data_IF_080646832757
#
_entry.id   IF_080646832757
#
_cell.length_a   1.000
_cell.length_b   1.000
_cell.length_c   1.000
_cell.angle_alpha   90.00
_cell.angle_beta   90.00
_cell.angle_gamma   90.00
#
_symmetry.space_group_name_H-M   'P 1'
#
loop_
_entity.id
_entity.type
_entity.pdbx_description
1 polymer ?
#
# COMPACT_ATOMS: atom_id res chain seq x y z
N UNK A 1 -9.26 -14.32 -14.23
CA UNK A 1 -7.72 -13.02 -14.61
C UNK A 1 -8.72 -11.96 -15.32
N UNK A 2 -8.29 -10.39 -14.29
CA UNK A 2 -8.95 -9.40 -14.75
C UNK A 2 -8.93 -9.14 -16.44
N UNK A 3 -9.96 -8.84 -17.01
CA UNK A 3 -10.17 -8.36 -18.56
C UNK A 3 -9.67 -7.08 -18.33
N UNK A 4 -9.82 -5.96 -18.13
CA UNK A 4 -9.54 -4.83 -18.14
C UNK A 4 -8.56 -4.43 -17.77
N UNK A 5 -7.58 -2.87 -18.36
CA UNK A 5 -6.66 -2.70 -17.83
C UNK A 5 -6.70 -2.26 -16.45
N UNK A 6 -7.21 -1.65 -15.79
CA UNK A 6 -7.99 -1.10 -14.85
C UNK A 6 -7.72 -2.45 -13.69
N UNK A 7 -8.40 -3.36 -14.06
CA UNK A 7 -8.17 -4.54 -13.84
C UNK A 7 -7.13 -5.35 -13.06
N UNK A 8 -6.51 -5.30 -13.82
CA UNK A 8 -4.64 -5.99 -13.98
C UNK A 8 -3.86 -4.55 -13.03
N UNK A 9 -4.02 -3.77 -12.78
CA UNK A 9 -3.56 -2.46 -12.58
C UNK A 9 -3.98 -2.46 -10.89
N UNK A 10 -4.86 -2.85 -10.51
CA UNK A 10 -5.77 -3.23 -9.18
C UNK A 10 -4.76 -4.39 -8.61
N UNK A 11 -4.99 -5.12 -9.23
CA UNK A 11 -4.45 -6.55 -8.68
C UNK A 11 -2.96 -6.27 -8.90
N UNK A 12 -1.98 -5.94 -9.92
CA UNK A 12 -0.49 -5.21 -9.74
C UNK A 12 -0.23 -4.86 -8.34
N UNK A 13 -0.99 -3.73 -8.31
CA UNK A 13 -0.61 -2.60 -7.25
C UNK A 13 -1.10 -3.52 -5.86
N UNK A 14 -1.98 -4.19 -5.38
CA UNK A 14 -2.54 -4.42 -4.43
C UNK A 14 -1.13 -5.78 -4.22
N UNK A 15 -0.43 -6.40 -5.35
CA UNK A 15 0.43 -7.41 -4.75
C UNK A 15 2.08 -6.47 -4.70
N UNK A 16 1.99 -5.31 -5.70
CA UNK A 16 2.98 -4.19 -5.05
C UNK A 16 2.97 -3.87 -3.74
N UNK A 17 1.95 -3.93 -2.92
CA UNK A 17 2.09 -3.18 -2.08
C UNK A 17 3.35 -3.97 -0.96
N UNK A 18 2.47 -5.24 -0.64
CA UNK A 18 3.40 -6.25 0.41
C UNK A 18 4.99 -6.55 0.05
N UNK A 19 5.17 -6.63 -1.02
CA UNK A 19 6.60 -6.37 -2.08
C UNK A 19 7.06 -4.85 -1.00
N UNK A 20 6.64 -4.01 -1.40
CA UNK A 20 7.00 -2.85 -1.24
C UNK A 20 7.68 -2.93 0.34
N UNK A 21 6.60 -3.30 0.97
CA UNK A 21 6.71 -3.48 2.43
C UNK A 21 8.37 -4.40 2.51
N UNK A 22 7.76 -5.44 2.67
CA UNK A 22 9.04 -7.04 2.08
C UNK A 22 10.82 -5.87 2.27
N UNK A 23 10.74 -5.23 0.56
CA UNK A 23 11.87 -4.66 0.33
C UNK A 23 12.29 -4.11 1.46
N UNK A 24 11.12 -2.60 2.02
CA UNK A 24 11.58 -1.69 3.18
C UNK A 24 12.20 -2.21 4.17
N UNK A 25 11.25 -3.49 4.77
CA UNK A 25 12.13 -3.50 6.10
C UNK A 25 13.12 -4.66 5.91
N UNK A 26 13.42 -5.60 5.12
CA UNK A 26 14.28 -6.34 4.68
C UNK A 26 15.56 -5.42 4.53
N UNK A 27 15.60 -3.74 3.87
CA UNK A 27 16.96 -2.81 3.30
C UNK A 27 17.00 -2.20 4.92
N UNK A 28 15.77 -2.34 5.95
CA UNK A 28 16.33 -1.57 6.94
C UNK A 28 17.16 -2.65 8.46
N UNK A 29 16.36 -4.14 8.35
CA UNK A 29 17.77 -4.67 9.13
C UNK A 29 18.58 -4.98 8.50
N UNK A 30 19.05 -4.75 7.13
CA UNK A 30 20.33 -4.74 6.79
C UNK A 30 21.53 -3.27 7.16
N UNK A 31 21.05 -2.34 6.71
CA UNK A 31 21.58 -1.00 7.00
C UNK A 31 21.38 0.01 8.03
N UNK A 32 20.19 -0.52 8.78
CA UNK A 32 19.88 0.69 9.69
C UNK A 32 19.63 -0.74 11.29
N UNK A 33 19.87 -1.15 11.37
CA UNK A 33 19.94 -1.92 12.56
C UNK A 33 20.41 -1.40 13.83
N UNK A 34 21.07 -0.11 13.62
CA UNK A 34 21.65 0.07 15.00
C UNK A 34 20.99 1.87 15.22
N UNK A 35 20.17 2.29 14.16
CA UNK A 35 19.31 3.36 14.15
C UNK A 35 17.98 3.71 14.59
N UNK A 36 17.84 4.47 16.13
CA UNK A 36 16.56 4.43 16.48
C UNK A 36 15.69 4.86 15.49
N UNK A 37 14.40 4.68 15.82
CA UNK A 37 13.23 5.25 14.96
C UNK A 37 13.16 6.40 15.28
N UNK A 38 12.85 7.03 14.16
CA UNK A 38 12.73 8.70 14.47
C UNK A 38 11.51 9.19 15.06
N UNK A 39 11.15 9.78 16.16
CA UNK A 39 10.04 10.32 16.58
C UNK A 39 8.94 10.64 16.14
N UNK A 40 9.33 11.54 14.48
CA UNK A 40 8.56 11.71 13.63
C UNK A 40 9.25 11.46 12.25
N UNK A 41 7.64 11.26 11.05
CA UNK A 41 7.84 11.30 9.42
C UNK A 41 8.91 11.58 8.78
N UNK A 42 9.42 13.39 9.25
CA UNK A 42 10.57 13.67 9.08
C UNK A 42 12.03 13.10 9.60
N UNK A 43 12.01 12.93 11.04
CA UNK A 43 13.45 12.41 11.45
C UNK A 43 13.19 11.07 11.18
N UNK A 44 12.28 9.99 10.93
CA UNK A 44 12.29 8.42 10.27
C UNK A 44 13.18 9.07 8.72
N UNK A 45 12.21 9.87 7.79
CA UNK A 45 12.83 9.91 6.07
C UNK A 45 14.38 10.17 6.48
N UNK A 46 15.15 11.39 7.56
CA UNK A 46 16.41 11.65 7.95
C UNK A 46 17.53 10.35 8.29
N UNK A 47 16.81 9.81 8.84
CA UNK A 47 17.29 8.52 10.04
C UNK A 47 17.49 7.06 8.85
N UNK A 48 16.50 7.14 8.28
CA UNK A 48 15.98 5.72 7.49
C UNK A 48 14.88 5.83 6.28
N UNK A 49 15.74 6.91 5.35
CA UNK A 49 14.74 7.21 4.25
C UNK A 49 14.22 6.71 3.18
N UNK A 50 15.27 4.93 3.49
CA UNK A 50 14.67 4.04 2.04
C UNK A 50 13.34 3.35 3.05
N UNK A 51 13.71 2.75 4.54
CA UNK A 51 12.13 2.29 5.05
C UNK A 51 11.35 3.69 4.84
N UNK A 52 11.11 4.83 5.21
CA UNK A 52 9.90 5.52 5.12
C UNK A 52 9.17 5.71 3.83
N UNK A 53 10.38 5.68 2.29
CA UNK A 53 9.41 5.87 1.18
C UNK A 53 8.50 4.56 0.47
N UNK A 54 9.43 3.56 1.29
CA UNK A 54 8.77 2.75 0.27
C UNK A 54 7.30 2.03 1.36
N UNK A 55 7.68 2.48 2.39
CA UNK A 55 6.41 2.06 3.30
C UNK A 55 5.15 3.34 3.08
N UNK A 56 5.86 4.52 2.38
CA UNK A 56 4.32 5.84 1.87
C UNK A 56 4.20 4.66 0.50
N UNK A 57 5.47 4.71 -0.40
CA UNK A 57 4.97 3.93 -1.36
C UNK A 57 3.69 2.94 -1.51
N UNK A 58 4.18 2.26 -0.51
CA UNK A 58 3.03 1.05 -0.28
C UNK A 58 1.90 1.51 0.14
N UNK A 59 1.89 2.35 1.22
CA UNK A 59 0.53 2.80 1.41
C UNK A 59 -0.18 3.51 0.21
N UNK A 60 0.35 4.53 -0.67
CA UNK A 60 -0.15 4.47 -1.96
C UNK A 60 -0.24 3.78 -3.01
N UNK A 61 0.07 2.49 -2.76
CA UNK A 61 -0.24 1.63 -4.01
C UNK A 61 -1.00 0.93 -3.41
N UNK A 62 -1.45 0.74 -2.05
CA UNK A 62 -2.74 -0.09 -1.61
C UNK A 62 -4.08 0.62 -1.68
N UNK A 63 -4.17 2.58 -1.75
CA UNK A 63 -4.85 3.11 -1.62
C UNK A 63 -5.06 2.97 -3.30
N UNK A 64 -4.22 2.97 -4.22
CA UNK A 64 -4.38 3.29 -5.59
C UNK A 64 -5.12 2.27 -6.09
N UNK A 65 -4.18 1.05 -5.77
CA UNK A 65 -5.16 -0.47 -5.86
C UNK A 65 -7.13 -0.80 -5.35
N UNK A 66 -7.07 0.04 -4.54
CA UNK A 66 -9.05 0.51 -4.00
C UNK A 66 -9.14 0.77 -5.03
N UNK A 67 -8.78 1.87 -5.83
CA UNK A 67 -9.64 3.31 -6.06
C UNK A 67 -9.74 2.61 -8.10
N UNK A 68 -8.62 2.22 -8.48
CA UNK A 68 -8.29 1.27 -9.87
C UNK A 68 -9.07 0.66 -9.55
N UNK A 69 -9.51 -0.78 -8.70
CA UNK A 69 -10.16 -1.77 -8.34
C UNK A 69 -11.88 -1.29 -8.15
N UNK A 70 -11.87 -0.70 -7.68
CA UNK A 70 -13.21 0.09 -7.51
C UNK A 70 -14.04 1.37 -8.71
N UNK A 71 -12.95 1.50 -9.56
CA UNK A 71 -13.46 2.06 -10.94
C UNK A 71 -13.77 1.33 -12.12
N UNK A 72 -13.00 -0.05 -12.03
CA UNK A 72 -13.16 -1.34 -13.02
C UNK A 72 -13.79 -1.72 -12.60
N UNK A 73 -14.70 -2.22 -11.23
CA UNK A 73 -15.68 -3.08 -11.04
C UNK A 73 -16.90 -2.06 -11.10
N UNK A 74 -17.06 -0.56 -11.29
CA UNK A 74 -17.97 0.44 -11.22
C UNK A 74 -18.65 0.65 -12.54
N UNK A 75 -17.28 1.36 -13.39
CA UNK A 75 -17.13 1.89 -14.79
C UNK A 75 -17.29 0.89 -15.73
N UNK A 76 -16.10 -0.55 -15.55
CA UNK A 76 -15.90 -1.46 -16.70
C UNK A 76 -16.70 -2.64 -16.37
N UNK A 77 -17.79 -2.41 -15.56
CA UNK A 77 -18.10 -3.75 -14.85
C UNK A 77 -17.66 -4.69 -15.31
N UNK A 78 -16.45 -5.20 -14.17
CA UNK A 78 -15.32 -6.07 -14.52
C UNK A 78 -15.67 -6.96 -13.20
N UNK A 79 -16.07 -8.08 -13.16
CA UNK A 79 -16.36 -9.15 -12.08
C UNK A 79 -15.84 -10.24 -11.94
N UNK A 80 -14.16 -9.68 -12.60
CA UNK A 80 -13.10 -10.60 -11.89
C UNK A 80 -13.06 -10.91 -10.68
N UNK A 81 -12.91 -12.46 -10.18
CA UNK A 81 -13.06 -12.25 -8.52
C UNK A 81 -11.83 -11.38 -7.79
N UNK A 82 -10.40 -11.62 -8.48
CA UNK A 82 -9.16 -10.57 -8.38
C UNK A 82 -9.23 -9.60 -7.93
N UNK A 83 -10.08 -8.53 -8.87
CA UNK A 83 -10.35 -7.22 -8.80
C UNK A 83 -11.18 -6.80 -7.42
N UNK A 84 -12.34 -7.62 -7.07
CA UNK A 84 -12.91 -7.70 -5.69
C UNK A 84 -12.11 -8.16 -4.59
N UNK A 85 -11.20 -8.98 -4.82
CA UNK A 85 -10.56 -9.23 -3.36
C UNK A 85 -9.36 -8.05 -3.70
N UNK A 86 -8.92 -7.68 -4.41
CA UNK A 86 -7.73 -6.38 -4.37
C UNK A 86 -8.51 -5.28 -3.99
N UNK A 87 -9.75 -5.25 -4.83
CA UNK A 87 -10.33 -4.00 -4.13
C UNK A 87 -11.11 -3.81 -2.21
N UNK A 88 -11.14 -4.96 -2.15
CA UNK A 88 -11.61 -5.13 -0.36
C UNK A 88 -9.99 -5.20 0.19
N UNK A 89 -9.33 -5.50 -0.01
CA UNK A 89 -8.01 -5.34 0.92
C UNK A 89 -7.74 -3.89 0.65
N UNK A 90 -7.45 -3.47 -0.53
CA UNK A 90 -7.52 -1.77 -0.40
C UNK A 90 -8.30 -1.17 0.33
N UNK A 91 -9.36 -1.38 0.22
CA UNK A 91 -10.39 -0.81 1.06
C UNK A 91 -10.36 -0.73 2.48
N UNK A 92 -9.81 -2.43 2.97
CA UNK A 92 -9.21 -2.44 4.73
C UNK A 92 -8.36 -1.65 4.79
N UNK A 93 -7.27 -1.51 4.04
CA UNK A 93 -6.23 -0.37 4.46
C UNK A 93 -6.67 1.04 4.45
N UNK A 94 -7.68 1.53 3.63
CA UNK A 94 -8.26 3.06 3.64
C UNK A 94 -8.97 3.17 5.18
N UNK A 95 -9.52 1.87 5.24
CA UNK A 95 -10.50 1.72 6.77
C UNK A 95 -9.51 1.72 7.56
N UNK A 96 -8.12 1.26 7.77
CA UNK A 96 -7.37 1.40 9.14
C UNK A 96 -6.38 2.66 9.16
N UNK A 97 -5.91 3.27 7.80
CA UNK A 97 -5.67 4.67 7.76
C UNK A 97 -6.53 5.72 8.12
N UNK A 98 -8.19 5.72 8.00
CA UNK A 98 -8.53 6.51 8.18
C UNK A 98 -9.21 6.00 9.68
N UNK A 99 -9.11 5.40 10.76
CA UNK A 99 -9.15 4.39 12.09
C UNK A 99 -8.05 5.62 12.51
N UNK A 100 -6.48 5.31 11.96
CA UNK A 100 -5.55 5.56 12.33
C UNK A 100 -5.43 7.21 13.06
N UNK A 101 -6.09 8.34 12.02
CA UNK A 101 -6.18 9.29 11.50
C UNK A 101 -7.70 9.81 13.03
N UNK A 102 -8.93 9.17 12.77
CA UNK A 102 -9.81 9.74 13.72
C UNK A 102 -9.20 9.65 15.24
N UNK A 103 -8.55 8.06 15.61
CA UNK A 103 -8.20 8.02 17.01
C UNK A 103 -7.04 7.71 17.10
N UNK A 104 -6.15 8.67 16.79
CA UNK A 104 -4.69 8.49 16.90
C UNK A 104 -4.09 8.01 18.56
N UNK A 105 -3.32 6.52 17.91
CA UNK A 105 -3.27 5.94 19.07
C UNK A 105 -1.31 6.18 20.34
#
# INVERSE_FOLDING_TARGET
>A
MPLTTLGKWSVGLIVAMPLLFIIGTSFTNSLYKSVPAGGTILAEIATRPTLALTMLAGMFAGISAFITGLLAIIRQKEYALLVYVSSSIGALLVLFLAGEILFPH
#
